data_IF_276516268549
#
_entry.id   IF_276516268549
#
_cell.length_a   1.000
_cell.length_b   1.000
_cell.length_c   1.000
_cell.angle_alpha   90.00
_cell.angle_beta   90.00
_cell.angle_gamma   90.00
#
_symmetry.space_group_name_H-M   'P 1'
#
loop_
_entity.id
_entity.type
_entity.pdbx_description
1 polymer ?
#
# COMPACT_ATOMS: atom_id res chain seq x y z
N UNK A 1 45.99 -71.60 -25.26
CA UNK A 1 46.92 -71.90 -26.87
C UNK A 1 47.51 -70.86 -27.23
N UNK A 2 48.78 -70.69 -27.11
CA UNK A 2 49.57 -70.63 -28.06
C UNK A 2 49.60 -69.91 -29.33
N UNK A 3 50.12 -69.19 -30.14
CA UNK A 3 51.93 -69.23 -30.01
C UNK A 3 52.39 -67.82 -31.10
N UNK A 4 53.22 -66.83 -30.71
CA UNK A 4 54.33 -66.81 -31.26
C UNK A 4 54.96 -66.47 -32.75
N UNK A 5 55.18 -65.36 -32.80
CA UNK A 5 56.53 -65.15 -33.29
C UNK A 5 56.37 -63.89 -34.00
N UNK A 6 58.05 -63.44 -34.07
CA UNK A 6 59.10 -63.27 -34.67
C UNK A 6 59.93 -62.38 -35.96
N UNK A 7 60.66 -62.20 -34.84
CA UNK A 7 61.75 -60.94 -35.50
C UNK A 7 61.57 -60.68 -37.32
N UNK A 8 62.32 -59.60 -37.20
CA UNK A 8 63.41 -58.92 -37.62
C UNK A 8 64.43 -57.69 -38.27
N UNK A 9 65.26 -57.60 -37.80
CA UNK A 9 65.91 -56.55 -37.94
C UNK A 9 66.21 -55.84 -39.30
N UNK A 10 66.61 -54.61 -39.65
CA UNK A 10 67.61 -54.23 -40.13
C UNK A 10 68.05 -52.90 -40.39
N UNK A 11 68.36 -51.87 -39.92
CA UNK A 11 69.60 -51.31 -40.07
C UNK A 11 69.59 -49.70 -40.94
N UNK A 12 69.57 -48.92 -40.16
CA UNK A 12 70.25 -47.92 -41.34
C UNK A 12 69.89 -46.74 -41.78
N UNK A 13 70.09 -45.47 -41.16
CA UNK A 13 71.47 -44.61 -41.48
C UNK A 13 71.10 -43.04 -41.18
N UNK A 14 71.42 -42.44 -40.48
CA UNK A 14 71.38 -40.91 -39.79
C UNK A 14 71.12 -39.89 -41.03
N UNK A 15 70.33 -39.00 -40.62
CA UNK A 15 70.40 -37.73 -41.04
C UNK A 15 70.06 -36.82 -40.27
N UNK A 16 70.64 -35.77 -39.63
CA UNK A 16 70.41 -34.98 -38.47
C UNK A 16 69.11 -33.83 -39.34
N UNK A 17 68.36 -33.63 -38.89
CA UNK A 17 67.45 -32.57 -38.98
C UNK A 17 67.05 -31.56 -37.44
N UNK A 18 67.34 -30.34 -37.54
CA UNK A 18 67.65 -29.53 -36.26
C UNK A 18 65.69 -29.45 -35.91
N UNK A 19 65.21 -29.93 -34.72
CA UNK A 19 63.99 -29.71 -34.27
C UNK A 19 64.05 -28.14 -33.59
N UNK A 20 63.25 -27.63 -34.62
CA UNK A 20 63.27 -25.82 -34.11
C UNK A 20 61.75 -26.07 -33.22
N UNK A 21 62.31 -25.81 -31.71
CA UNK A 21 61.54 -25.83 -30.51
C UNK A 21 60.59 -24.11 -31.05
N UNK A 22 59.34 -24.64 -31.25
CA UNK A 22 58.70 -23.40 -31.79
C UNK A 22 57.99 -23.06 -30.26
N UNK A 23 57.95 -22.38 -29.36
CA UNK A 23 57.80 -21.36 -28.30
C UNK A 23 56.30 -20.84 -28.86
N UNK A 24 55.42 -22.01 -28.55
CA UNK A 24 53.88 -21.32 -28.66
C UNK A 24 53.73 -21.65 -27.54
N UNK A 25 53.18 -20.23 -26.71
CA UNK A 25 52.55 -20.51 -25.83
C UNK A 25 52.35 -19.07 -24.91
N UNK A 26 52.81 -18.15 -25.05
CA UNK A 26 52.64 -16.96 -23.98
C UNK A 26 52.17 -16.50 -24.25
N UNK A 27 51.32 -16.12 -25.98
CA UNK A 27 50.28 -14.59 -26.04
C UNK A 27 48.75 -15.12 -25.91
N UNK A 28 48.35 -16.44 -26.22
CA UNK A 28 47.21 -16.93 -25.87
C UNK A 28 46.72 -17.17 -24.36
N UNK A 29 47.65 -17.08 -23.10
CA UNK A 29 47.33 -16.61 -22.05
C UNK A 29 47.46 -15.41 -21.53
N UNK A 30 48.26 -14.88 -22.29
CA UNK A 30 47.56 -13.39 -21.91
C UNK A 30 46.76 -12.80 -22.48
N UNK A 31 45.83 -13.03 -23.21
CA UNK A 31 44.67 -12.44 -23.98
C UNK A 31 43.82 -13.22 -23.49
N UNK A 32 43.94 -14.30 -22.95
CA UNK A 32 42.63 -15.11 -22.12
C UNK A 32 42.39 -14.35 -20.73
N UNK A 33 43.68 -14.14 -20.21
CA UNK A 33 43.39 -13.30 -18.91
C UNK A 33 42.92 -12.13 -18.66
N UNK A 34 42.92 -11.14 -19.86
CA UNK A 34 43.06 -9.81 -20.26
C UNK A 34 41.61 -9.47 -20.82
N UNK A 35 40.69 -10.89 -20.88
CA UNK A 35 39.10 -10.89 -21.79
C UNK A 35 38.26 -11.05 -20.26
N UNK A 36 38.74 -11.94 -19.36
CA UNK A 36 38.21 -12.50 -18.30
C UNK A 36 38.15 -11.12 -17.58
N UNK A 37 39.49 -10.73 -17.33
CA UNK A 37 39.83 -9.24 -15.74
C UNK A 37 38.25 -8.45 -17.00
N UNK A 38 38.73 -8.07 -17.94
CA UNK A 38 37.23 -6.99 -18.85
C UNK A 38 36.01 -7.46 -18.24
N UNK A 39 35.49 -8.73 -18.60
CA UNK A 39 34.47 -9.39 -18.52
C UNK A 39 34.03 -9.25 -17.18
N UNK A 40 34.89 -9.81 -15.96
CA UNK A 40 34.72 -9.47 -14.58
C UNK A 40 34.42 -8.15 -14.03
N UNK A 41 35.17 -6.71 -14.75
CA UNK A 41 34.67 -5.45 -14.19
C UNK A 41 33.36 -4.98 -14.92
N UNK A 42 33.12 -5.61 -15.80
CA UNK A 42 31.85 -5.33 -16.95
C UNK A 42 30.74 -5.62 -15.75
N UNK A 43 30.67 -7.47 -15.32
CA UNK A 43 29.62 -7.65 -14.11
C UNK A 43 29.76 -6.96 -13.16
N UNK A 44 31.20 -6.19 -12.38
CA UNK A 44 31.17 -5.87 -11.53
C UNK A 44 30.25 -4.41 -11.46
N UNK A 45 30.14 -3.70 -12.98
CA UNK A 45 29.46 -2.47 -13.29
C UNK A 45 27.91 -2.86 -12.92
N UNK A 46 27.48 -4.10 -13.61
CA UNK A 46 26.42 -4.19 -14.20
C UNK A 46 25.67 -4.34 -12.21
N UNK A 47 26.55 -5.25 -11.37
CA UNK A 47 26.05 -5.49 -10.72
C UNK A 47 25.81 -4.54 -9.56
N UNK A 48 27.08 -3.47 -9.69
CA UNK A 48 26.38 -2.14 -8.77
C UNK A 48 25.74 -1.11 -9.19
N UNK A 49 25.24 -0.92 -10.63
CA UNK A 49 24.50 -0.45 -11.08
C UNK A 49 22.58 -0.88 -10.27
N UNK A 50 22.54 -2.71 -10.62
CA UNK A 50 21.47 -3.12 -10.20
C UNK A 50 21.00 -2.96 -8.78
N UNK A 51 22.56 -2.58 -7.77
CA UNK A 51 22.44 -2.54 -6.18
C UNK A 51 22.13 -0.73 -5.89
N UNK A 52 22.66 -0.26 -7.20
CA UNK A 52 22.38 1.01 -6.66
C UNK A 52 20.65 1.27 -7.19
N UNK A 53 19.88 0.39 -7.84
CA UNK A 53 18.56 0.88 -8.62
C UNK A 53 17.28 0.24 -7.79
N UNK A 54 18.31 -0.94 -7.22
CA UNK A 54 17.43 -1.47 -5.93
C UNK A 54 17.56 -0.76 -4.51
N UNK A 55 18.71 -0.01 -4.54
CA UNK A 55 18.98 1.41 -3.16
C UNK A 55 17.88 2.26 -3.28
N UNK A 56 17.31 2.92 -4.79
CA UNK A 56 16.99 3.80 -5.21
C UNK A 56 15.59 3.73 -5.02
N UNK A 57 14.93 2.31 -5.15
CA UNK A 57 13.62 1.67 -5.17
C UNK A 57 13.28 1.55 -3.79
N UNK A 58 14.31 1.13 -2.69
CA UNK A 58 14.26 0.68 -1.54
C UNK A 58 14.12 2.29 -1.08
N UNK A 59 14.63 2.86 -1.05
CA UNK A 59 14.49 4.44 -0.75
C UNK A 59 13.02 5.15 -0.78
N UNK A 60 12.70 5.05 -1.63
CA UNK A 60 11.35 5.58 -2.56
C UNK A 60 10.31 4.74 -1.95
N UNK A 61 10.01 3.03 -1.76
CA UNK A 61 9.53 2.62 -0.86
C UNK A 61 9.19 2.87 0.67
N UNK A 62 10.23 3.20 1.15
CA UNK A 62 10.60 3.57 2.53
C UNK A 62 10.34 5.22 2.73
N UNK A 63 10.19 6.34 1.60
CA UNK A 63 9.98 7.24 1.87
C UNK A 63 8.79 8.18 0.96
N UNK A 64 7.57 7.46 1.47
CA UNK A 64 5.80 8.01 1.29
C UNK A 64 5.91 9.54 1.71
N UNK A 65 5.41 9.89 0.45
CA UNK A 65 5.57 11.11 -0.24
C UNK A 65 4.25 11.27 -0.68
N UNK A 66 3.13 10.83 -0.08
CA UNK A 66 1.90 10.52 -0.06
C UNK A 66 1.24 12.41 0.40
N UNK A 67 0.52 13.36 -1.11
CA UNK A 67 0.07 14.39 -0.45
C UNK A 67 -1.32 14.62 0.40
N UNK A 68 -1.46 15.67 0.88
CA UNK A 68 -2.43 16.01 1.71
C UNK A 68 -2.85 17.12 1.41
N UNK A 69 -2.73 17.64 0.31
CA UNK A 69 -3.13 18.87 -0.35
C UNK A 69 -4.93 17.92 -0.57
N UNK A 70 -5.62 18.72 -0.63
CA UNK A 70 -6.92 18.76 -1.19
C UNK A 70 -6.64 19.20 -2.73
N UNK A 71 -7.66 18.22 -3.02
CA UNK A 71 -8.47 18.32 -4.61
C UNK A 71 -9.33 19.49 -4.93
N UNK A 72 -9.14 20.01 -6.46
CA UNK A 72 -9.99 21.20 -6.63
C UNK A 72 -11.24 20.95 -6.47
N UNK A 73 -12.30 21.35 -6.53
CA UNK A 73 -13.33 21.21 -6.23
C UNK A 73 -14.50 21.30 -7.99
N UNK A 74 -13.84 20.39 -8.63
CA UNK A 74 -14.69 20.74 -9.98
C UNK A 74 -16.05 20.58 -10.24
N UNK A 75 -16.80 20.47 -9.28
CA UNK A 75 -18.06 20.63 -9.20
C UNK A 75 -19.15 21.92 -8.73
N UNK A 76 -17.73 22.95 -8.47
CA UNK A 76 -17.98 24.55 -7.98
C UNK A 76 -19.77 24.08 -6.75
N UNK A 77 -19.34 24.13 -5.40
CA UNK A 77 -20.46 23.61 -4.54
C UNK A 77 -22.13 23.89 -5.23
N UNK A 78 -21.97 23.16 -6.00
CA UNK A 78 -23.54 22.99 -6.49
C UNK A 78 -23.99 21.67 -6.17
N UNK A 79 -23.62 20.84 -5.14
CA UNK A 79 -24.60 20.35 -4.10
C UNK A 79 -24.36 20.45 -3.15
N UNK A 80 -25.38 21.58 -2.01
CA UNK A 80 -25.31 22.25 -0.86
C UNK A 80 -24.67 20.55 0.42
N UNK A 81 -23.64 21.43 0.67
CA UNK A 81 -22.98 19.93 1.93
C UNK A 81 -24.52 19.80 2.87
N UNK A 82 -24.42 18.48 3.24
CA UNK A 82 -25.24 18.00 4.54
C UNK A 82 -25.07 18.16 5.94
N UNK A 83 -26.09 19.02 6.56
CA UNK A 83 -24.96 19.51 7.90
C UNK A 83 -26.10 18.18 8.85
N UNK A 84 -25.68 17.68 10.04
CA UNK A 84 -26.20 16.93 11.01
C UNK A 84 -26.79 17.91 11.83
N UNK A 85 -28.06 17.19 12.48
CA UNK A 85 -28.86 17.78 13.72
C UNK A 85 -27.66 17.83 15.25
N UNK A 86 -26.72 16.54 15.07
CA UNK A 86 -25.93 16.01 16.13
C UNK A 86 -24.85 16.91 16.00
N UNK A 87 -24.22 17.42 17.55
CA UNK A 87 -22.86 17.67 17.57
C UNK A 87 -22.86 16.87 19.33
N UNK A 88 -21.85 15.71 18.89
CA UNK A 88 -21.55 15.21 20.76
C UNK A 88 -20.96 15.12 21.21
N UNK A 89 -20.03 16.05 21.13
CA UNK A 89 -18.66 16.86 21.73
C UNK A 89 -19.08 18.14 22.51
N UNK A 90 -20.40 18.54 21.68
CA UNK A 90 -20.55 19.98 22.29
C UNK A 90 -19.38 20.82 21.98
N UNK A 91 -19.25 20.97 20.65
CA UNK A 91 -17.71 21.92 20.32
C UNK A 91 -18.36 22.89 19.46
N UNK A 92 -20.16 22.92 19.10
CA UNK A 92 -20.58 23.92 17.81
C UNK A 92 -20.75 23.71 16.04
N UNK A 93 -19.80 22.41 16.35
CA UNK A 93 -19.79 22.25 15.03
C UNK A 93 -20.92 20.41 15.21
N UNK A 94 -21.41 20.60 13.90
CA UNK A 94 -22.06 19.18 13.67
C UNK A 94 -21.45 18.17 13.44
N UNK A 95 -21.41 16.73 13.56
CA UNK A 95 -21.10 15.54 13.54
C UNK A 95 -20.31 15.26 12.20
N UNK A 96 -21.29 16.25 11.10
CA UNK A 96 -20.71 15.36 9.88
C UNK A 96 -19.63 16.12 8.98
N UNK A 97 -19.74 17.51 9.70
CA UNK A 97 -18.80 18.39 9.48
C UNK A 97 -17.40 18.20 10.08
N UNK A 98 -17.45 17.80 11.78
CA UNK A 98 -16.29 17.36 12.55
C UNK A 98 -15.68 16.32 12.34
N UNK A 99 -16.22 15.08 11.35
CA UNK A 99 -16.06 13.67 11.14
C UNK A 99 -15.09 14.20 9.22
N UNK A 100 -15.54 14.97 9.06
CA UNK A 100 -14.72 15.37 7.80
C UNK A 100 -13.44 15.88 8.38
N UNK A 101 -13.56 17.45 8.78
CA UNK A 101 -12.50 18.08 9.24
C UNK A 101 -11.41 16.72 10.10
N UNK A 102 -11.92 16.17 10.89
CA UNK A 102 -10.84 14.94 11.39
C UNK A 102 -10.21 14.43 10.52
N UNK A 103 -10.94 13.48 9.36
CA UNK A 103 -10.31 13.26 8.04
C UNK A 103 -9.30 13.59 7.63
N UNK A 104 -9.30 15.14 7.54
CA UNK A 104 -8.26 16.05 6.85
C UNK A 104 -7.18 16.67 7.40
N UNK A 105 -7.83 16.62 8.92
CA UNK A 105 -6.66 16.94 10.60
C UNK A 105 -5.59 15.62 10.73
N UNK A 106 -6.16 14.12 10.46
CA UNK A 106 -5.31 13.21 10.37
C UNK A 106 -4.42 12.82 8.97
N UNK A 107 -4.94 13.07 8.11
CA UNK A 107 -4.16 12.74 6.69
C UNK A 107 -3.21 14.12 6.41
N UNK A 108 -3.15 14.98 7.18
CA UNK A 108 -2.50 16.24 7.12
C UNK A 108 -1.14 16.04 7.95
N UNK A 109 -1.05 15.26 9.14
CA UNK A 109 -0.16 14.52 9.96
C UNK A 109 0.73 13.87 8.58
N UNK A 110 0.41 13.17 7.45
CA UNK A 110 1.12 13.03 6.39
C UNK A 110 1.65 11.42 7.05
N UNK A 111 0.63 10.56 7.52
CA UNK A 111 0.89 9.20 8.53
C UNK A 111 1.71 8.35 6.83
N UNK A 112 2.39 7.70 7.19
CA UNK A 112 3.09 6.75 6.46
C UNK A 112 2.41 5.61 6.26
N UNK A 113 2.14 4.21 5.31
CA UNK A 113 1.55 3.53 5.46
C UNK A 113 2.04 2.32 5.34
N UNK A 114 1.58 1.57 6.96
CA UNK A 114 2.07 0.62 7.57
C UNK A 114 0.81 -0.01 8.54
N UNK A 115 0.87 -1.22 8.41
CA UNK A 115 -0.72 -2.53 9.54
C UNK A 115 0.50 -2.94 10.50
N UNK A 116 0.68 -2.10 11.87
CA UNK A 116 0.96 -2.73 12.99
C UNK A 116 0.12 -2.84 14.47
N UNK A 117 0.29 -3.81 15.08
CA UNK A 117 -0.56 -3.57 16.59
C UNK A 117 -0.41 -2.81 17.69
N UNK A 118 -0.86 -2.06 18.05
CA UNK A 118 -0.34 -1.05 18.97
C UNK A 118 -1.22 -1.43 20.40
N UNK A 119 -0.79 -1.69 21.21
CA UNK A 119 -1.03 -2.03 22.35
C UNK A 119 -2.32 -0.78 23.23
N UNK A 120 -2.12 0.38 22.94
CA UNK A 120 -3.22 1.64 23.27
C UNK A 120 -4.44 1.54 22.03
N UNK A 121 -4.80 0.62 21.03
CA UNK A 121 -5.06 0.96 20.10
C UNK A 121 -4.22 1.65 18.82
N UNK A 122 -4.64 3.08 19.33
CA UNK A 122 -4.32 4.20 18.12
C UNK A 122 -3.25 3.85 18.26
N UNK A 123 -2.60 4.08 16.19
CA UNK A 123 -1.28 4.35 16.12
C UNK A 123 -0.94 6.02 16.35
N UNK A 124 0.33 6.04 17.11
CA UNK A 124 1.10 7.11 17.87
C UNK A 124 2.41 7.58 17.58
N UNK A 125 2.96 6.74 16.10
CA UNK A 125 3.94 6.15 15.31
C UNK A 125 4.52 7.44 14.33
N UNK A 126 3.34 8.14 13.69
CA UNK A 126 3.19 8.60 12.51
C UNK A 126 3.32 7.11 11.22
N UNK A 127 2.64 6.43 11.36
CA UNK A 127 2.17 5.31 10.91
C UNK A 127 0.40 4.61 11.24
N UNK A 128 0.30 4.09 9.90
CA UNK A 128 -1.45 4.20 9.66
C UNK A 128 -1.93 3.52 8.72
N UNK A 129 -3.06 3.49 8.62
CA UNK A 129 -3.76 2.63 7.06
C UNK A 129 -5.25 2.85 6.79
N UNK A 130 -6.04 2.49 6.40
CA UNK A 130 -7.39 3.23 5.66
C UNK A 130 -8.31 3.22 6.70
N UNK A 131 -8.51 2.18 8.45
CA UNK A 131 -8.78 2.26 9.16
C UNK A 131 -8.91 3.17 10.30
N UNK A 132 -7.41 3.80 10.05
CA UNK A 132 -7.26 5.07 11.46
C UNK A 132 -7.16 5.91 10.32
N UNK A 133 -7.54 5.81 9.19
CA UNK A 133 -8.78 7.51 8.79
C UNK A 133 -9.67 7.82 9.72
N UNK A 134 -10.50 6.69 9.29
CA UNK A 134 -11.82 6.75 10.20
C UNK A 134 -12.16 7.14 11.23
N UNK A 135 -11.25 5.78 12.14
CA UNK A 135 -10.88 6.30 13.66
C UNK A 135 -10.80 7.79 14.12
N UNK A 136 -9.65 8.24 13.59
CA UNK A 136 -9.50 9.88 13.63
C UNK A 136 -10.33 10.53 13.53
N UNK A 137 -11.18 10.54 12.41
CA UNK A 137 -12.08 11.30 11.70
C UNK A 137 -13.30 11.27 12.88
N UNK A 138 -13.69 9.70 13.58
CA UNK A 138 -15.15 9.96 13.88
C UNK A 138 -14.63 10.29 15.50
N UNK A 139 -13.43 10.10 16.13
CA UNK A 139 -12.74 10.71 16.99
C UNK A 139 -12.64 11.91 17.52
N UNK A 140 -12.42 12.55 16.27
CA UNK A 140 -12.63 14.27 16.04
C UNK A 140 -13.98 14.91 16.64
N UNK A 141 -15.20 13.96 16.17
CA UNK A 141 -16.88 14.57 16.63
C UNK A 141 -16.89 13.52 17.42
N UNK A 142 -16.43 12.87 18.48
CA UNK A 142 -16.51 12.68 19.91
C UNK A 142 -16.88 10.76 20.32
N UNK A 143 -16.64 10.34 19.03
CA UNK A 143 -17.01 9.12 18.82
C UNK A 143 -15.56 8.26 18.69
N UNK A 144 -15.53 7.07 20.30
CA UNK A 144 -14.28 6.51 20.41
C UNK A 144 -14.25 5.22 20.12
N UNK A 145 -14.02 5.05 18.15
CA UNK A 145 -14.53 3.75 17.78
C UNK A 145 -13.50 2.63 18.63
N UNK A 146 -12.75 2.36 18.63
CA UNK A 146 -11.96 1.56 19.81
C UNK A 146 -12.90 0.91 20.79
N UNK A 147 -13.40 2.27 21.42
CA UNK A 147 -14.50 1.63 22.64
C UNK A 147 -16.33 0.85 21.97
N UNK A 148 -16.50 2.16 20.96
CA UNK A 148 -17.74 1.53 20.27
C UNK A 148 -17.68 0.34 19.85
N UNK A 149 -16.83 -0.62 19.32
CA UNK A 149 -16.65 -1.51 18.40
C UNK A 149 -16.69 -2.40 19.69
N UNK A 150 -15.54 -2.30 20.20
CA UNK A 150 -15.32 -3.46 21.55
C UNK A 150 -17.07 -3.55 22.00
N UNK A 151 -17.60 -2.57 22.31
CA UNK A 151 -19.13 -2.63 23.02
C UNK A 151 -20.00 -3.08 21.93
N UNK A 152 -19.62 -2.90 20.65
CA UNK A 152 -21.19 -3.65 20.07
C UNK A 152 -20.83 -5.37 19.50
N UNK A 153 -19.45 -5.77 19.67
CA UNK A 153 -19.06 -7.27 19.63
C UNK A 153 -19.05 -7.83 20.91
N UNK A 154 -19.41 -7.30 21.86
CA UNK A 154 -19.81 -7.76 23.22
C UNK A 154 -21.32 -8.04 23.56
N UNK A 155 -21.79 -6.75 23.00
CA UNK A 155 -23.69 -7.06 22.52
C UNK A 155 -24.10 -7.91 21.51
N UNK A 156 -23.07 -7.78 20.34
CA UNK A 156 -24.00 -8.84 19.31
C UNK A 156 -22.25 -9.87 18.83
N UNK A 157 -21.89 -10.73 19.85
CA UNK A 157 -20.74 -11.48 19.13
C UNK A 157 -20.89 -12.34 17.95
N UNK A 158 -22.26 -13.25 17.47
CA UNK A 158 -22.15 -13.65 16.34
C UNK A 158 -22.53 -13.00 15.19
N UNK A 159 -22.36 -11.66 15.26
CA UNK A 159 -22.20 -10.60 13.83
C UNK A 159 -20.87 -10.83 13.52
N UNK A 160 -20.26 -10.93 14.58
CA UNK A 160 -18.52 -10.41 13.85
C UNK A 160 -18.03 -12.54 14.21
N UNK A 161 -16.82 -12.04 12.89
CA UNK A 161 -16.21 -13.32 13.09
C UNK A 161 -14.74 -13.04 13.68
N UNK A 162 -15.31 -12.54 15.07
CA UNK A 162 -14.16 -12.78 15.87
C UNK A 162 -14.04 -13.38 16.86
N UNK A 163 -12.84 -14.98 16.69
CA UNK A 163 -12.94 -16.14 17.72
C UNK A 163 -12.42 -15.49 19.22
N UNK A 164 -11.53 -14.44 19.78
CA UNK A 164 -10.98 -13.78 20.82
C UNK A 164 -11.67 -12.06 20.47
N UNK A 165 -12.30 -11.75 21.21
CA UNK A 165 -11.92 -9.89 20.78
C UNK A 165 -11.03 -9.29 21.66
N UNK A 166 -10.22 -8.47 20.74
CA UNK A 166 -9.02 -7.48 21.12
C UNK A 166 -9.36 -6.13 20.71
N UNK A 167 -9.60 -5.41 21.65
CA UNK A 167 -10.30 -3.93 21.73
C UNK A 167 -9.38 -3.10 21.12
N UNK A 168 -8.05 -3.29 20.88
CA UNK A 168 -6.83 -3.10 20.20
C UNK A 168 -6.60 -2.81 18.62
N UNK A 169 -7.35 -3.96 18.46
CA UNK A 169 -7.16 -4.17 16.34
C UNK A 169 -8.49 -4.20 16.01
N UNK A 170 -9.52 -4.96 16.68
CA UNK A 170 -10.60 -4.89 15.76
C UNK A 170 -11.32 -4.17 15.12
N UNK A 171 -11.66 -2.30 15.61
CA UNK A 171 -11.95 -1.17 15.26
C UNK A 171 -11.33 -1.28 13.95
N UNK A 172 -9.84 -1.65 13.74
CA UNK A 172 -9.13 -1.30 12.96
C UNK A 172 -8.78 -2.54 11.84
N UNK A 173 -10.42 -3.70 11.66
CA UNK A 173 -10.77 -4.52 10.84
C UNK A 173 -11.40 -4.43 10.08
N UNK A 174 -11.43 -3.28 9.07
CA UNK A 174 -13.03 -3.18 7.60
C UNK A 174 -14.16 -4.16 8.38
N UNK A 175 -13.80 -5.57 7.75
CA UNK A 175 -14.65 -6.38 8.11
C UNK A 175 -15.57 -5.98 9.62
N UNK A 176 -14.79 -5.73 10.29
CA UNK A 176 -15.96 -5.65 11.93
C UNK A 176 -15.85 -4.49 11.35
N UNK A 177 -15.53 -3.40 10.85
CA UNK A 177 -16.50 -1.74 10.94
C UNK A 177 -17.20 -1.79 9.70
N UNK A 178 -17.75 -3.11 8.94
CA UNK A 178 -18.52 -3.15 8.32
C UNK A 178 -19.93 -3.65 8.38
N UNK A 179 -19.53 -4.43 9.82
CA UNK A 179 -20.69 -4.76 10.80
C UNK A 179 -20.92 -3.81 11.57
N UNK A 180 -20.38 -3.57 12.67
CA UNK A 180 -20.67 -1.92 12.86
C UNK A 180 -21.20 -0.73 12.97
N UNK A 181 -20.68 -0.15 11.51
CA UNK A 181 -21.67 0.59 11.02
C UNK A 181 -23.07 0.38 10.13
N UNK A 182 -23.19 -0.85 10.05
CA UNK A 182 -24.95 -1.95 9.37
C UNK A 182 -25.49 -1.89 10.88
N UNK A 183 -24.73 -1.93 12.49
CA UNK A 183 -26.03 -1.81 13.39
C UNK A 183 -26.00 -0.64 13.68
N UNK A 184 -25.00 0.49 14.08
CA UNK A 184 -25.27 1.69 14.39
C UNK A 184 -25.44 3.02 13.72
N UNK A 185 -25.18 3.00 11.98
CA UNK A 185 -25.15 4.03 11.35
C UNK A 185 -26.41 4.12 10.62
N UNK A 186 -26.38 5.14 9.72
CA UNK A 186 -27.22 5.10 8.63
C UNK A 186 -26.89 5.00 7.43
N UNK A 187 -27.76 3.42 7.07
CA UNK A 187 -27.80 3.35 5.83
C UNK A 187 -27.93 4.14 4.48
N UNK A 188 -27.31 4.61 3.77
CA UNK A 188 -27.67 4.81 2.18
C UNK A 188 -27.17 4.17 0.88
N UNK A 189 -27.50 4.72 -0.30
CA UNK A 189 -26.99 4.22 -1.39
C UNK A 189 -25.94 3.93 -1.74
N UNK A 190 -25.65 3.09 -2.16
CA UNK A 190 -24.23 2.29 -3.04
C UNK A 190 -24.22 2.85 -4.01
N UNK A 191 -25.75 3.44 -4.76
CA UNK A 191 -25.21 3.60 -6.30
C UNK A 191 -24.04 5.11 -6.22
N UNK A 192 -23.26 5.30 -7.00
CA UNK A 192 -22.36 6.60 -7.23
C UNK A 192 -23.07 7.22 -8.17
N UNK A 193 -24.54 7.32 -8.92
CA UNK A 193 -24.96 8.21 -9.98
C UNK A 193 -25.64 8.93 -8.90
N UNK A 194 -26.20 8.68 -7.70
CA UNK A 194 -26.95 9.28 -6.96
C UNK A 194 -25.92 10.33 -6.66
N UNK A 195 -25.74 11.12 -6.91
CA UNK A 195 -24.43 12.06 -6.35
C UNK A 195 -24.81 12.78 -5.11
N UNK A 196 -26.07 13.76 -4.86
CA UNK A 196 -26.37 14.67 -4.25
C UNK A 196 -26.30 13.46 -2.47
N UNK A 197 -26.91 12.03 -3.21
CA UNK A 197 -26.60 11.37 -1.37
C UNK A 197 -24.89 11.21 -1.00
N UNK A 198 -24.06 11.27 -1.83
CA UNK A 198 -22.64 10.99 -1.31
C UNK A 198 -22.72 12.59 -0.42
N UNK A 199 -22.33 12.68 0.97
CA UNK A 199 -21.64 13.97 1.20
C UNK A 199 -20.67 13.88 2.11
N UNK A 200 -19.76 15.01 1.88
CA UNK A 200 -18.98 15.00 2.80
C UNK A 200 -18.57 14.39 4.42
N UNK A 201 -18.34 13.87 4.93
CA UNK A 201 -18.23 13.16 6.38
C UNK A 201 -18.84 11.67 6.23
N UNK A 202 -19.47 11.04 5.17
CA UNK A 202 -20.01 9.98 5.18
C UNK A 202 -19.01 9.06 5.04
N UNK A 203 -19.20 7.61 5.37
CA UNK A 203 -18.49 6.78 5.60
C UNK A 203 -18.70 5.91 4.14
N UNK A 204 -17.27 5.25 3.51
CA UNK A 204 -17.46 4.42 2.34
C UNK A 204 -16.53 3.30 2.89
N UNK A 205 -17.52 2.23 2.54
CA UNK A 205 -16.90 0.89 2.87
C UNK A 205 -16.37 -0.26 1.35
N UNK A 206 -15.25 -0.58 1.31
CA UNK A 206 -15.29 -1.43 0.44
C UNK A 206 -15.14 -3.12 0.51
N UNK A 207 -14.92 -3.54 -0.62
CA UNK A 207 -14.95 -4.97 0.12
C UNK A 207 -13.54 -5.01 1.48
N UNK A 208 -12.48 -4.65 0.49
CA UNK A 208 -11.39 -4.42 1.57
C UNK A 208 -10.34 -3.37 2.17
N UNK A 209 -11.20 -2.29 2.26
CA UNK A 209 -10.64 -0.90 2.36
C UNK A 209 -12.33 0.17 2.74
N UNK A 210 -11.92 1.27 3.72
CA UNK A 210 -12.95 2.26 3.63
C UNK A 210 -12.16 3.67 3.66
N UNK A 211 -13.37 4.50 4.03
CA UNK A 211 -12.43 5.83 3.68
C UNK A 211 -13.76 6.96 3.83
N UNK A 212 -13.36 8.28 4.38
CA UNK A 212 -13.86 9.04 4.71
C UNK A 212 -14.79 9.88 2.86
N UNK A 213 -16.11 10.01 2.54
CA UNK A 213 -16.35 10.65 1.45
C UNK A 213 -15.86 12.69 1.49
N UNK A 214 -15.54 13.10 0.66
CA UNK A 214 -14.83 14.43 0.60
C UNK A 214 -16.10 14.78 0.39
N UNK A 215 -15.84 16.44 0.47
CA UNK A 215 -16.63 17.82 0.21
C UNK A 215 -16.59 17.96 -1.53
N UNK A 216 -15.05 17.71 -1.36
CA UNK A 216 -14.84 18.13 -3.03
C UNK A 216 -14.88 17.00 -3.56
N UNK A 217 -15.91 17.58 -5.09
CA UNK A 217 -15.93 16.68 -6.34
C UNK A 217 -15.23 16.81 -7.65
N UNK A 218 -15.64 15.72 -8.36
CA UNK A 218 -14.93 15.72 -10.00
C UNK A 218 -15.84 16.40 -10.46
N UNK A 219 -15.41 17.06 -12.18
CA UNK A 219 -16.79 17.12 -12.68
C UNK A 219 -18.03 16.59 -13.07
N UNK A 220 -18.26 15.30 -12.76
CA UNK A 220 -19.20 14.46 -12.72
C UNK A 220 -20.26 14.71 -11.78
N UNK A 221 -19.41 15.26 -10.31
CA UNK A 221 -20.28 15.48 -9.93
C UNK A 221 -19.83 14.43 -8.40
N UNK A 222 -19.00 13.36 -8.56
CA UNK A 222 -18.76 12.37 -7.76
C UNK A 222 -17.73 12.86 -6.40
N UNK A 223 -17.53 12.76 -5.84
CA UNK A 223 -17.04 13.20 -4.66
C UNK A 223 -15.66 12.32 -4.64
N UNK A 224 -14.59 13.21 -4.17
CA UNK A 224 -13.30 12.33 -4.10
C UNK A 224 -13.22 11.77 -2.53
N UNK A 225 -12.42 10.65 -2.58
CA UNK A 225 -12.33 9.81 -1.00
C UNK A 225 -10.88 9.86 -0.31
N UNK A 226 -11.08 10.56 0.96
CA UNK A 226 -10.15 10.95 1.92
C UNK A 226 -10.14 9.20 2.32
N UNK A 227 -8.21 8.62 2.45
CA UNK A 227 -8.40 7.54 2.48
C UNK A 227 -6.72 7.03 2.76
N UNK A 228 -6.20 5.78 3.39
CA UNK A 228 -4.59 5.97 3.20
C UNK A 228 -5.09 4.41 2.47
N UNK A 229 -4.53 3.71 1.61
CA UNK A 229 -4.71 2.51 0.73
C UNK A 229 -3.70 1.86 0.71
N UNK A 230 -2.16 2.62 0.17
CA UNK A 230 -1.14 1.62 0.21
C UNK A 230 0.17 2.28 0.47
N UNK A 231 1.22 1.98 0.30
CA UNK A 231 2.63 2.86 0.16
C UNK A 231 2.89 3.39 -0.69
N UNK A 232 2.29 3.26 -2.04
CA UNK A 232 2.42 3.78 -3.26
C UNK A 232 1.38 5.17 -3.26
N UNK A 233 0.52 5.22 -2.24
CA UNK A 233 -0.39 6.53 -2.61
C UNK A 233 -0.03 7.92 -2.57
N UNK A 234 -0.12 8.48 -4.03
CA UNK A 234 0.21 9.69 -3.88
C UNK A 234 -0.34 10.91 -3.65
N UNK A 235 -1.87 10.76 -3.31
CA UNK A 235 -2.34 11.84 -2.32
C UNK A 235 -3.32 11.23 -1.71
N UNK A 236 -3.77 11.50 -0.41
CA UNK A 236 -4.64 10.98 0.62
C UNK A 236 -6.23 11.50 0.03
N UNK A 237 -6.41 12.18 -0.71
CA UNK A 237 -7.32 12.55 -0.97
C UNK A 237 -7.35 12.15 -2.69
N UNK A 238 -8.56 11.40 -3.38
CA UNK A 238 -8.25 10.72 -4.74
C UNK A 238 -9.89 10.45 -5.37
N UNK A 239 -9.89 10.52 -6.26
CA UNK A 239 -10.75 10.47 -7.63
C UNK A 239 -11.17 8.87 -7.58
N UNK A 240 -11.42 8.16 -6.65
CA UNK A 240 -11.62 7.15 -6.70
C UNK A 240 -13.07 5.78 -6.87
N UNK A 241 -13.70 6.90 -6.58
CA UNK A 241 -15.18 6.43 -5.97
C UNK A 241 -16.18 5.55 -7.77
N UNK A 242 -15.62 6.35 -8.56
CA UNK A 242 -16.36 5.55 -10.01
C UNK A 242 -16.08 4.65 -10.50
N UNK A 243 -14.85 4.24 -9.63
CA UNK A 243 -13.52 3.41 -10.62
C UNK A 243 -13.71 2.28 -9.74
N UNK A 244 -14.34 2.25 -8.71
CA UNK A 244 -14.35 1.05 -7.61
C UNK A 244 -15.97 0.13 -8.06
N UNK A 245 -15.95 -0.68 -8.12
CA UNK A 245 -16.77 -1.68 -8.63
C UNK A 245 -17.50 -2.77 -7.22
N UNK A 246 -16.24 -2.74 -5.73
CA UNK A 246 -16.32 -3.37 -4.77
C UNK A 246 -16.79 -2.58 -3.76
N UNK A 247 -18.26 -1.48 -3.46
CA UNK A 247 -18.48 -0.87 -2.37
C UNK A 247 -19.40 -1.84 -1.84
N UNK A 248 -19.77 -1.96 -0.92
CA UNK A 248 -20.40 -2.66 -0.14
C UNK A 248 -21.07 -1.94 1.02
N UNK A 249 -20.99 -0.55 1.15
CA UNK A 249 -21.69 -0.03 2.19
C UNK A 249 -21.17 1.84 2.23
N UNK A 250 -22.48 2.14 2.42
CA UNK A 250 -22.05 3.98 2.69
C UNK A 250 -23.00 4.28 3.46
N UNK A 251 -22.72 4.96 4.46
CA UNK A 251 -23.33 5.25 5.86
C UNK A 251 -22.99 6.79 6.19
N UNK A 252 -23.78 7.37 7.42
CA UNK A 252 -23.85 8.22 7.88
C UNK A 252 -24.23 8.01 8.93
N UNK A 253 -23.48 8.59 10.28
CA UNK A 253 -23.47 8.30 11.80
C UNK A 253 -24.81 9.07 12.10
N UNK A 254 -24.83 10.04 12.03
CA UNK A 254 -26.08 11.17 12.33
C UNK A 254 -26.60 11.69 11.55
N UNK A 255 -28.76 11.91 11.37
CA UNK A 255 -29.20 12.40 10.73
C UNK A 255 -29.31 13.84 10.93
#
# INVERSE_FOLDING_TARGET
MKVSGLFCCAKGLQNGEKAGIFKAGKGESMRSDRTRKDTAKYYAVVLAFLLFCSSIFYVQAHYQRTSASRSEDDYQNRIPQFHSSADRDDDGVDDQLDILNGALAYVSTHPKYKSRYYETGYPDDGYGVCTDVVAYALKNAGYDLQELVDADIREQPQDYMVAEPDANIDFRRVRNLKVFFSHTAVALTTDVSEIEEWQGGDIVIFERHIGIVSDRRNKNGVPYIIHHNDPWQTAYEQDVLEKRTDIVGHYRISK
#
